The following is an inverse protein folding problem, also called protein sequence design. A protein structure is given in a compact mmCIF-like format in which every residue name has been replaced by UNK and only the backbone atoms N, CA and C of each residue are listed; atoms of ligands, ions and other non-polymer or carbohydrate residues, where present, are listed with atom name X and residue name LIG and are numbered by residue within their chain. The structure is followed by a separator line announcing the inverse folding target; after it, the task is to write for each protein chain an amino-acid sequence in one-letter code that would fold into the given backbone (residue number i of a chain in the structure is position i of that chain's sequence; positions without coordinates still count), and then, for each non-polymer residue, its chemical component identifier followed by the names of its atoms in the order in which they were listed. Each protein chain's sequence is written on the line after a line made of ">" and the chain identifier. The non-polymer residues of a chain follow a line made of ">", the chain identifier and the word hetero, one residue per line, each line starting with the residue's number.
data_IF_316760051947
#
_entry.id   IF_316760051947
#
_cell.length_a   1.000
_cell.length_b   1.000
_cell.length_c   1.000
_cell.angle_alpha   90.00
_cell.angle_beta   90.00
_cell.angle_gamma   90.00
#
_symmetry.space_group_name_H-M   'P 1'
#
loop_
_entity.id
_entity.type
_entity.pdbx_description
1 polymer ?
#
# COMPACT_ATOMS: atom_id res chain seq x y z
N UNK A 1 7.64 -17.40 15.51
CA UNK A 1 7.38 -16.23 14.69
C UNK A 1 6.39 -15.53 16.12
N UNK A 2 6.76 -14.22 16.46
CA UNK A 2 5.70 -13.60 17.97
C UNK A 2 4.62 -12.54 16.95
N UNK A 3 3.31 -13.05 16.62
CA UNK A 3 2.70 -12.83 16.12
C UNK A 3 2.17 -11.35 16.93
N UNK A 4 2.09 -11.28 17.94
CA UNK A 4 1.60 -10.49 19.18
C UNK A 4 3.00 -8.99 18.97
N UNK A 5 4.43 -9.32 18.69
CA UNK A 5 5.31 -8.35 18.50
C UNK A 5 5.21 -7.78 17.05
N UNK A 6 4.77 -8.51 16.25
CA UNK A 6 4.58 -8.23 14.74
C UNK A 6 3.06 -6.98 14.42
N UNK A 7 1.97 -7.46 15.36
CA UNK A 7 0.53 -6.64 15.48
C UNK A 7 1.11 -5.50 15.82
N UNK A 8 2.40 -5.53 17.25
CA UNK A 8 2.59 -4.20 17.92
C UNK A 8 3.38 -3.08 17.37
N UNK A 9 4.30 -3.70 16.54
CA UNK A 9 5.13 -2.78 15.71
C UNK A 9 4.24 -2.14 14.29
N UNK A 10 3.31 -3.08 13.79
CA UNK A 10 2.51 -2.61 12.59
C UNK A 10 1.58 -1.75 13.53
N UNK A 11 1.11 -1.51 14.45
CA UNK A 11 0.45 -0.49 15.23
C UNK A 11 0.76 0.72 15.45
N UNK A 12 2.23 0.80 16.16
CA UNK A 12 3.26 1.68 16.03
C UNK A 12 3.39 2.53 14.61
N UNK A 13 3.84 1.70 13.28
CA UNK A 13 3.82 2.33 12.53
C UNK A 13 2.19 3.30 11.94
N UNK A 14 1.08 2.45 12.29
CA UNK A 14 0.12 3.46 11.81
C UNK A 14 -0.35 4.43 12.50
N UNK A 15 0.15 4.37 13.66
CA UNK A 15 0.24 5.63 14.87
C UNK A 15 1.31 6.91 14.14
N UNK A 16 2.44 6.29 13.54
CA UNK A 16 3.54 7.55 13.48
C UNK A 16 2.17 7.85 11.64
N UNK A 17 2.30 6.84 11.58
CA UNK A 17 1.79 7.35 9.68
C UNK A 17 0.28 8.37 10.33
N UNK A 18 -0.71 8.10 10.68
CA UNK A 18 -1.53 9.33 11.69
C UNK A 18 -1.02 10.81 11.79
N UNK A 19 0.32 10.11 12.60
CA UNK A 19 0.76 11.49 13.36
C UNK A 19 1.99 12.11 12.27
N UNK A 20 1.72 11.80 10.78
CA UNK A 20 2.69 12.62 10.09
C UNK A 20 1.99 13.89 9.67
N UNK A 21 2.21 15.49 9.65
CA UNK A 21 1.05 16.05 9.68
C UNK A 21 1.20 16.48 7.81
N UNK A 22 2.48 15.93 7.55
CA UNK A 22 2.26 16.77 5.68
C UNK A 22 1.20 15.55 5.11
N UNK A 23 1.15 13.62 5.38
CA UNK A 23 -0.21 12.91 4.82
C UNK A 23 -1.17 13.50 5.50
N UNK A 24 -1.52 13.76 7.16
CA UNK A 24 -2.82 14.12 7.28
C UNK A 24 -3.41 15.13 6.56
N UNK A 25 -2.28 16.51 6.42
CA UNK A 25 -3.00 17.50 5.88
C UNK A 25 -3.04 17.48 4.20
N UNK A 26 -2.84 16.34 3.28
CA UNK A 26 -2.64 16.08 2.65
C UNK A 26 -4.60 14.61 2.82
N UNK A 27 -4.83 14.64 3.71
CA UNK A 27 -6.07 14.34 3.75
C UNK A 27 -6.64 12.94 3.71
N UNK A 28 -5.23 12.39 4.12
CA UNK A 28 -5.20 10.38 4.54
C UNK A 28 -5.91 9.99 5.72
N UNK A 29 -6.80 9.28 5.88
CA UNK A 29 -7.51 8.68 6.78
C UNK A 29 -7.49 7.00 6.95
N UNK A 30 -7.75 6.80 8.12
CA UNK A 30 -7.29 5.78 8.72
C UNK A 30 -9.14 5.39 8.23
N UNK A 31 -9.54 4.13 7.83
CA UNK A 31 -11.33 3.50 7.87
C UNK A 31 -11.27 2.55 8.83
N UNK A 32 -10.22 1.65 8.50
CA UNK A 32 -10.47 0.21 9.32
C UNK A 32 -9.12 0.08 9.99
N UNK A 33 -9.31 -0.69 11.09
CA UNK A 33 -7.57 -1.14 11.24
C UNK A 33 -7.49 -2.63 12.16
N UNK A 34 -7.40 -3.74 11.59
CA UNK A 34 -7.58 -5.25 12.46
C UNK A 34 -6.07 -5.13 13.17
N UNK A 35 -5.74 -6.45 13.38
CA UNK A 35 -4.43 -7.36 13.67
C UNK A 35 -3.35 -6.67 12.76
N UNK A 36 -3.94 -7.80 11.91
CA UNK A 36 -3.07 -7.65 10.66
C UNK A 36 -3.42 -7.06 9.35
N UNK A 37 -4.33 -6.51 9.03
CA UNK A 37 -4.36 -5.11 8.13
C UNK A 37 -4.82 -3.59 8.52
N UNK A 38 -4.76 -2.85 7.80
CA UNK A 38 -5.90 -1.59 7.88
C UNK A 38 -5.90 -0.98 6.49
N UNK A 39 -7.34 -0.33 6.69
CA UNK A 39 -7.51 0.20 5.45
C UNK A 39 -7.32 2.04 5.17
N UNK A 40 -6.46 2.25 4.50
CA UNK A 40 -7.00 4.05 4.23
C UNK A 40 -7.26 4.84 2.83
N UNK A 41 -8.12 5.69 3.01
CA UNK A 41 -8.44 6.92 2.10
C UNK A 41 -7.19 7.69 1.45
N UNK A 42 -7.11 7.76 0.67
CA UNK A 42 -6.12 8.38 0.04
C UNK A 42 -6.34 9.35 -1.13
N UNK A 43 -6.35 10.82 -0.72
CA UNK A 43 -7.27 11.94 -2.52
C UNK A 43 -6.28 11.83 -3.20
N UNK A 44 -6.63 11.73 -4.64
CA UNK A 44 -6.31 11.70 -5.97
C UNK A 44 -6.39 13.28 -6.68
N UNK A 45 -5.20 13.88 -5.91
CA UNK A 45 -5.16 15.02 -6.86
C UNK A 45 -6.07 16.35 -6.37
N UNK A 46 -6.38 16.71 -6.63
CA UNK A 46 -7.79 17.78 -6.57
C UNK A 46 -9.08 17.80 -7.42
N UNK A 47 -8.90 16.10 -7.11
CA UNK A 47 -10.38 15.94 -8.29
C UNK A 47 -11.71 15.63 -7.39
N UNK A 48 -11.23 15.59 -6.02
CA UNK A 48 -12.03 15.56 -5.00
C UNK A 48 -12.70 13.69 -4.85
N UNK A 49 -12.10 12.92 -5.93
CA UNK A 49 -11.87 11.99 -5.30
C UNK A 49 -11.05 11.23 -4.63
N UNK A 50 -11.33 9.75 -3.79
CA UNK A 50 -10.64 9.17 -3.24
C UNK A 50 -10.22 7.67 -3.94
N UNK A 51 -9.22 7.17 -3.18
CA UNK A 51 -9.09 5.85 -3.60
C UNK A 51 -8.98 5.17 -1.68
N UNK A 52 -9.20 3.95 -1.67
CA UNK A 52 -9.22 2.89 -0.63
C UNK A 52 -7.99 1.96 -1.59
N UNK A 53 -6.87 2.12 -0.09
CA UNK A 53 -5.23 1.17 -0.05
C UNK A 53 -5.75 0.54 0.96
N UNK A 54 -5.55 -1.13 1.01
CA UNK A 54 -5.34 -1.90 2.00
C UNK A 54 -3.87 -2.29 2.67
N UNK A 55 -3.16 -2.41 3.75
CA UNK A 55 -1.95 -2.53 4.03
C UNK A 55 -2.14 -3.73 4.62
N UNK A 56 -1.41 -4.60 4.43
CA UNK A 56 -1.39 -6.04 4.69
C UNK A 56 -0.15 -6.56 5.63
N UNK A 57 -0.49 -6.75 6.54
CA UNK A 57 1.12 -7.17 7.37
C UNK A 57 0.99 -8.25 7.91
N UNK A 58 1.66 -9.58 7.08
CA UNK A 58 1.73 -10.84 6.99
C UNK A 58 2.57 -11.33 8.00
N UNK A 59 4.41 -10.53 7.75
CA UNK A 59 4.90 -10.90 8.43
C UNK A 59 6.16 -9.25 8.85
N UNK A 60 5.56 -9.06 9.83
CA UNK A 60 5.84 -7.46 10.53
C UNK A 60 7.50 -7.31 10.88
N UNK A 61 8.97 -6.81 10.32
CA UNK A 61 10.20 -7.27 10.51
C UNK A 61 10.57 -8.09 9.53
N UNK A 62 9.78 -8.87 8.74
CA UNK A 62 10.83 -10.05 7.94
C UNK A 62 10.49 -9.68 6.45
N UNK A 63 9.21 -9.34 6.43
CA UNK A 63 8.89 -8.79 5.37
C UNK A 63 8.22 -7.34 4.74
N UNK A 64 8.55 -6.50 3.59
CA UNK A 64 8.15 -5.31 3.52
C UNK A 64 6.28 -5.70 3.81
N UNK A 65 5.87 -4.53 3.71
CA UNK A 65 4.43 -4.25 3.80
C UNK A 65 4.17 -4.42 2.68
N UNK A 66 2.49 -5.19 2.41
CA UNK A 66 1.74 -5.57 1.65
C UNK A 66 0.68 -4.39 0.91
N UNK A 67 0.24 -3.67 -0.27
CA UNK A 67 -0.62 -2.81 -0.44
C UNK A 67 -1.43 -3.64 -1.53
N UNK A 68 -2.53 -3.22 -1.61
CA UNK A 68 -3.64 -3.65 -2.53
C UNK A 68 -4.91 -2.26 -2.64
N UNK A 69 -4.71 -2.57 -3.67
CA UNK A 69 -6.31 -1.81 -4.21
C UNK A 69 -7.48 -2.34 -3.90
N UNK A 70 -8.40 -1.83 -2.77
CA UNK A 70 -9.54 -2.19 -2.48
C UNK A 70 -10.93 -1.49 -2.92
N UNK A 71 -11.55 -2.18 -2.74
CA UNK A 71 -13.40 -1.47 -3.39
C UNK A 71 -13.98 -0.98 -2.05
N UNK A 72 -13.95 0.52 -2.15
CA UNK A 72 -14.80 1.56 -1.47
C UNK A 72 -15.64 1.06 -0.23
N UNK A 73 -16.33 0.25 -0.89
CA UNK A 73 -17.60 -0.40 0.05
C UNK A 73 -17.83 -1.70 1.01
N UNK A 74 -16.67 -2.53 0.50
CA UNK A 74 -16.83 -3.81 0.75
C UNK A 74 -15.43 -4.05 1.09
N UNK A 75 -14.21 -3.10 0.81
CA UNK A 75 -12.92 -3.55 1.09
C UNK A 75 -12.28 -5.11 0.67
N UNK A 76 -12.50 -5.48 -0.18
CA UNK A 76 -12.18 -6.56 -1.09
C UNK A 76 -11.15 -6.16 -1.96
N UNK A 77 -10.06 -7.09 -2.10
CA UNK A 77 -9.46 -6.37 -3.07
C UNK A 77 -10.22 -6.43 -5.13
N UNK A 78 -9.93 -6.16 -5.62
CA UNK A 78 -10.59 -5.51 -7.11
C UNK A 78 -9.72 -6.34 -7.77
N UNK A 79 -10.97 -6.43 -8.38
CA UNK A 79 -10.80 -7.40 -10.08
C UNK A 79 -9.44 -6.95 -10.53
N UNK A 80 -8.65 -7.64 -11.51
CA UNK A 80 -7.73 -6.66 -12.21
C UNK A 80 -8.12 -5.47 -12.88
N UNK A 81 -9.03 -5.64 -13.78
CA UNK A 81 -9.31 -4.68 -14.81
C UNK A 81 -10.06 -3.25 -13.99
N UNK A 82 -9.98 -3.21 -12.72
CA UNK A 82 -10.02 -2.25 -11.49
C UNK A 82 -8.95 -1.81 -10.95
N UNK A 83 -7.85 -1.86 -11.74
CA UNK A 83 -6.99 -1.63 -10.58
C UNK A 83 -6.18 -0.73 -11.86
N UNK A 84 -5.63 0.55 -11.27
CA UNK A 84 -5.19 1.64 -11.57
C UNK A 84 -4.12 1.33 -12.42
N UNK A 85 -3.35 1.78 -13.33
CA UNK A 85 -2.66 1.77 -14.62
C UNK A 85 -1.32 2.91 -14.66
N UNK A 86 -0.35 2.00 -14.87
CA UNK A 86 1.22 2.81 -14.95
C UNK A 86 2.40 2.16 -14.50
N UNK A 87 3.26 3.06 -14.70
CA UNK A 87 4.55 2.64 -13.96
C UNK A 87 4.44 2.51 -12.62
N UNK A 88 4.96 0.66 -12.24
CA UNK A 88 5.14 0.21 -10.26
C UNK A 88 3.39 -0.32 -10.48
N UNK A 89 2.43 -0.13 -11.73
CA UNK A 89 1.69 -1.42 -11.20
C UNK A 89 2.33 -2.87 -12.47
N UNK A 90 2.24 -4.10 -11.71
CA UNK A 90 2.31 -4.92 -12.33
C UNK A 90 1.29 -6.12 -12.28
N UNK A 91 1.19 -6.62 -13.45
CA UNK A 91 0.46 -7.44 -14.19
C UNK A 91 0.35 -9.02 -13.09
N UNK A 92 -0.61 -9.37 -12.55
CA UNK A 92 -0.64 -10.23 -11.82
C UNK A 92 0.07 -11.59 -12.87
N UNK A 93 0.09 -12.92 -12.33
CA UNK A 93 0.81 -13.51 -12.62
C UNK A 93 0.34 -14.94 -11.50
N UNK A 94 0.46 -16.34 -12.14
CA UNK A 94 0.00 -17.28 -11.36
C UNK A 94 -0.41 -17.48 -9.78
N UNK A 95 1.08 -17.24 -9.12
CA UNK A 95 1.18 -17.17 -7.74
C UNK A 95 0.17 -15.82 -7.36
N UNK A 96 0.32 -14.68 -8.12
CA UNK A 96 -0.22 -13.44 -7.57
C UNK A 96 -1.63 -13.22 -8.35
N UNK A 97 -2.31 -14.06 -9.24
CA UNK A 97 -3.69 -13.46 -9.91
C UNK A 97 -3.97 -11.72 -9.99
N UNK A 98 -3.94 -11.04 -8.89
CA UNK A 98 -4.11 -9.54 -8.91
C UNK A 98 -3.24 -8.72 -9.28
N UNK A 99 -3.52 -8.29 -9.86
CA UNK A 99 -2.53 -6.71 -10.07
C UNK A 99 -1.51 -6.54 -8.70
N UNK A 100 -0.75 -5.84 -8.97
CA UNK A 100 0.37 -5.83 -7.58
C UNK A 100 1.14 -4.53 -7.49
N UNK A 101 0.89 -3.49 -6.57
CA UNK A 101 2.08 -2.37 -6.51
C UNK A 101 3.52 -3.01 -6.32
N UNK A 102 4.28 -2.56 -7.42
CA UNK A 102 5.64 -3.41 -7.77
C UNK A 102 6.23 -1.84 -7.92
N UNK A 103 6.76 -1.30 -6.66
CA UNK A 103 7.34 0.12 -6.51
C UNK A 103 8.73 -0.18 -5.37
N UNK A 104 9.80 0.05 -5.17
CA UNK A 104 10.81 0.01 -4.10
C UNK A 104 10.89 0.22 -2.99
N UNK A 105 9.72 0.60 -2.15
CA UNK A 105 8.78 0.28 -1.19
C UNK A 105 8.16 -0.58 -0.48
N UNK A 106 7.45 -1.52 -1.42
CA UNK A 106 6.46 -2.71 -1.35
C UNK A 106 7.08 -4.00 -1.12
N UNK A 107 6.23 -5.19 -0.77
CA UNK A 107 6.39 -6.42 -0.56
C UNK A 107 6.96 -7.08 -2.34
N UNK A 108 5.86 -6.75 -3.06
CA UNK A 108 6.11 -7.62 -4.81
C UNK A 108 7.37 -7.04 -5.43
N UNK A 109 7.81 -6.12 -5.25
CA UNK A 109 8.94 -5.40 -5.34
C UNK A 109 9.97 -6.33 -4.94
N UNK A 110 10.56 -6.75 -3.49
CA UNK A 110 11.74 -7.42 -3.38
C UNK A 110 11.71 -8.56 -3.06
N UNK A 111 9.95 -9.19 -3.60
CA UNK A 111 10.11 -10.52 -3.73
C UNK A 111 9.99 -10.90 -5.43
N UNK A 112 10.20 -10.21 -6.01
CA UNK A 112 9.99 -10.50 -7.47
C UNK A 112 11.35 -10.61 -8.32
N UNK A 113 11.56 -11.61 -8.76
CA UNK A 113 12.71 -12.22 -9.57
C UNK A 113 13.72 -11.42 -10.32
N UNK A 114 13.23 -10.42 -10.98
CA UNK A 114 13.65 -9.41 -11.34
C UNK A 114 14.67 -8.41 -10.46
N UNK A 115 14.03 -8.17 -9.11
CA UNK A 115 14.68 -7.37 -8.25
C UNK A 115 15.64 -7.77 -7.25
N UNK A 116 16.22 -9.30 -7.42
CA UNK A 116 16.77 -9.89 -6.32
C UNK A 116 18.18 -9.28 -5.88
N UNK A 117 18.53 -8.08 -7.01
CA UNK A 117 19.91 -7.33 -6.10
C UNK A 117 19.24 -6.43 -5.41
N UNK A 118 18.42 -6.17 -4.75
CA UNK A 118 17.69 -5.29 -4.32
C UNK A 118 16.99 -5.69 -2.86
N UNK A 119 17.35 -6.42 -2.16
CA UNK A 119 17.01 -6.99 -0.80
C UNK A 119 16.37 -6.29 0.25
N UNK A 120 15.07 -7.02 0.92
CA UNK A 120 14.58 -5.72 1.62
C UNK A 120 15.22 -5.42 2.83
N UNK A 121 16.55 -6.84 3.31
CA UNK A 121 16.77 -6.26 4.34
C UNK A 121 17.99 -4.99 4.33
N UNK A 122 18.45 -4.48 3.17
CA UNK A 122 19.02 -3.26 3.37
C UNK A 122 18.60 -2.01 3.50
N UNK A 123 16.90 -2.24 3.10
CA UNK A 123 16.19 -1.21 3.44
C UNK A 123 15.27 -1.30 4.76
N UNK A 124 15.09 -2.11 5.42
CA UNK A 124 14.04 -2.31 6.22
C UNK A 124 14.31 -1.56 7.42
N UNK A 125 15.10 -0.35 7.42
CA UNK A 125 15.32 0.54 8.45
C UNK A 125 14.94 1.73 8.00
N UNK A 126 14.53 1.95 6.70
CA UNK A 126 14.70 2.94 5.44
C UNK A 126 13.33 3.23 5.13
N UNK A 127 12.20 2.09 5.40
CA UNK A 127 11.36 1.83 4.83
C UNK A 127 9.65 2.08 5.96
N UNK A 128 10.11 3.05 6.55
CA UNK A 128 9.28 3.60 7.38
C UNK A 128 7.58 3.69 6.64
N UNK A 129 6.50 3.42 6.97
CA UNK A 129 4.60 3.03 6.67
C UNK A 129 4.86 4.73 5.90
N UNK A 130 5.13 5.52 6.70
CA UNK A 130 4.91 7.05 6.03
C UNK A 130 5.24 7.42 4.82
N UNK A 131 6.89 7.03 4.65
CA UNK A 131 7.19 7.07 3.95
C UNK A 131 6.47 6.03 2.33
N UNK A 132 6.23 4.83 2.79
CA UNK A 132 6.07 4.18 1.30
C UNK A 132 4.57 4.55 0.91
N UNK A 133 3.85 5.12 1.77
CA UNK A 133 2.16 6.01 1.78
C UNK A 133 2.49 7.21 0.56
N UNK A 134 3.66 8.22 1.05
CA UNK A 134 4.40 9.15 0.19
C UNK A 134 4.50 9.08 -1.44
N UNK A 135 5.31 7.54 -1.00
CA UNK A 135 5.94 7.53 -2.36
C UNK A 135 4.65 6.77 -3.41
N UNK A 136 3.76 5.79 -2.84
CA UNK A 136 2.50 5.74 -3.36
C UNK A 136 1.78 6.58 -3.46
N UNK A 137 1.41 8.19 -2.45
CA UNK A 137 0.60 9.02 -3.22
C UNK A 137 1.25 10.07 -4.33
N UNK A 138 2.40 9.86 -4.92
CA UNK A 138 3.05 10.95 -5.43
C UNK A 138 2.90 9.98 -7.10
N UNK A 139 2.43 8.21 -6.81
CA UNK A 139 2.34 7.53 -7.99
C UNK A 139 0.57 7.70 -8.79
N UNK A 140 0.07 7.73 -7.39
CA UNK A 140 -1.46 7.91 -7.69
C UNK A 140 -1.57 9.87 -8.23
N UNK A 141 -0.89 10.03 -7.76
CA UNK A 141 -0.89 12.23 -8.41
C UNK A 141 -0.24 12.12 -9.59
N UNK A 142 0.79 11.40 -9.76
CA UNK A 142 1.54 11.74 -10.97
C UNK A 142 1.78 10.62 -12.31
N UNK A 143 1.33 9.34 -12.27
CA UNK A 143 2.28 8.29 -12.80
C UNK A 143 0.62 7.41 -13.17
N UNK A 144 -0.38 7.25 -12.09
CA UNK A 144 -1.30 6.12 -12.18
C UNK A 144 -2.49 6.22 -12.69
N UNK A 145 -2.87 6.32 -13.70
CA UNK A 145 -4.34 6.34 -14.34
C UNK A 145 -5.07 5.32 -13.57
N UNK A 146 -6.18 5.90 -12.95
CA UNK A 146 -7.02 5.36 -12.31
C UNK A 146 -8.83 5.02 -12.63
N UNK A 147 -9.02 3.87 -13.04
CA UNK A 147 -10.01 3.16 -13.80
C UNK A 147 -11.22 3.69 -13.05
N UNK A 148 -12.37 4.73 -13.91
CA UNK A 148 -13.72 4.73 -12.92
C UNK A 148 -14.20 3.51 -12.70
N UNK A 149 -15.28 3.54 -11.56
CA UNK A 149 -15.59 2.70 -10.76
C UNK A 149 -15.01 1.56 -9.99
N UNK A 150 -13.44 1.48 -9.82
CA UNK A 150 -12.25 0.83 -9.42
C UNK A 150 -12.50 1.10 -7.55
N UNK A 151 -11.36 1.20 -7.51
CA UNK A 151 -11.13 2.16 -5.98
C UNK A 151 -11.27 3.51 -5.83
N UNK A 152 -12.18 4.17 -6.23
CA UNK A 152 -12.42 5.29 -6.26
C UNK A 152 -13.64 5.50 -5.44
N UNK A 153 -13.83 6.22 -4.64
CA UNK A 153 -14.87 7.13 -3.96
C UNK A 153 -15.09 8.10 -4.36
#
# INVERSE_FOLDING_TARGET
>A
MHKDLSAEYFKNQMEHLLADDELKNGGITLVLQETDFAVIIIPVGKTGRNIHLKIENINFDLDPLHFYFVDPVNFKNLPPELYPVGSGIADGHDMLPNPVICISSTYSYHTHPSHRNSPFDKYRNNFILAGQIKNIKQHIDNVWTIPEGGCLS
#
